data_IF_583442559082
#
_entry.id   IF_583442559082
#
_cell.length_a   1.000
_cell.length_b   1.000
_cell.length_c   1.000
_cell.angle_alpha   90.00
_cell.angle_beta   90.00
_cell.angle_gamma   90.00
#
_symmetry.space_group_name_H-M   'P 1'
#
loop_
_entity.id
_entity.type
_entity.pdbx_description
1 polymer ?
#
# COMPACT_ATOMS: atom_id res chain seq x y z
N UNK A 1 5.67 10.63 10.52
CA UNK A 1 6.46 9.85 9.37
C UNK A 1 7.00 10.46 8.74
N UNK A 2 8.31 9.84 8.32
CA UNK A 2 9.56 10.21 7.35
C UNK A 2 9.29 10.57 6.08
N UNK A 3 9.73 11.66 5.42
CA UNK A 3 9.55 11.60 3.89
C UNK A 3 9.76 10.41 2.77
N UNK A 4 10.28 9.68 3.53
CA UNK A 4 10.93 8.17 2.73
C UNK A 4 9.62 7.65 2.43
N UNK A 5 9.17 7.44 4.14
CA UNK A 5 7.84 6.65 4.40
C UNK A 5 6.60 6.98 3.22
N UNK A 6 6.44 8.55 3.39
CA UNK A 6 5.94 8.82 2.48
C UNK A 6 5.76 8.86 1.33
N UNK A 7 6.98 8.99 1.10
CA UNK A 7 6.95 8.84 -0.95
C UNK A 7 6.64 7.44 -1.23
N UNK A 8 7.08 6.34 0.16
CA UNK A 8 7.13 4.83 -0.42
C UNK A 8 5.37 4.80 -0.34
N UNK A 9 4.64 5.25 0.55
CA UNK A 9 3.23 5.16 0.30
C UNK A 9 2.56 6.03 -0.99
N UNK A 10 2.95 6.86 -0.89
CA UNK A 10 2.62 7.56 -2.34
C UNK A 10 2.55 6.50 -3.84
N UNK A 11 3.39 5.78 -3.40
CA UNK A 11 3.70 5.13 -4.71
C UNK A 11 3.18 3.86 -4.44
N UNK A 12 2.80 3.51 -3.34
CA UNK A 12 2.40 2.38 -3.24
C UNK A 12 0.82 2.03 -3.24
N UNK A 13 0.25 3.25 -3.13
CA UNK A 13 -1.04 3.62 -3.38
C UNK A 13 -1.17 3.89 -4.74
N UNK A 14 -0.38 4.69 -5.51
CA UNK A 14 -0.57 4.84 -7.07
C UNK A 14 -0.32 3.04 -7.78
N UNK A 15 0.32 2.41 -7.56
CA UNK A 15 0.49 0.96 -7.90
C UNK A 15 -0.65 0.42 -7.50
N UNK A 16 -1.16 0.22 -6.34
CA UNK A 16 -2.52 -0.26 -6.14
C UNK A 16 -3.80 -0.28 -6.58
N UNK A 17 -3.95 1.36 -7.36
CA UNK A 17 -4.97 1.49 -8.50
C UNK A 17 -4.61 1.21 -9.37
N UNK A 18 -3.41 0.97 -9.91
CA UNK A 18 -2.86 0.86 -11.49
C UNK A 18 -3.77 -0.47 -11.49
N UNK A 19 -2.76 -1.76 -10.34
CA UNK A 19 -3.53 -2.72 -10.41
C UNK A 19 -5.24 -2.89 -10.27
N UNK A 20 -5.52 -2.14 -9.85
CA UNK A 20 -7.16 -2.49 -9.55
C UNK A 20 -7.66 -3.42 -8.18
N UNK A 21 -6.65 -2.65 -7.09
CA UNK A 21 -7.05 -3.32 -6.05
C UNK A 21 -8.06 -2.52 -5.44
N UNK A 22 -8.65 -3.49 -4.70
CA UNK A 22 -10.05 -2.94 -3.94
C UNK A 22 -9.56 -1.86 -3.08
N UNK A 23 -10.91 -0.70 -2.65
CA UNK A 23 -10.77 0.28 -2.01
C UNK A 23 -10.56 -0.24 -0.56
N UNK A 24 -10.85 -1.07 0.04
CA UNK A 24 -10.27 -1.72 1.53
C UNK A 24 -8.77 -1.89 1.50
N UNK A 25 -7.77 -1.88 0.21
CA UNK A 25 -6.57 -2.23 0.20
C UNK A 25 -6.06 -0.16 -0.12
N UNK A 26 -6.33 0.50 -0.56
CA UNK A 26 -6.54 1.70 -0.69
C UNK A 26 -6.45 2.20 0.84
N UNK A 27 -7.44 2.30 1.70
CA UNK A 27 -7.69 2.39 2.74
C UNK A 27 -7.08 1.93 4.10
N UNK A 28 -6.30 0.83 4.02
CA UNK A 28 -5.33 0.26 4.92
C UNK A 28 -3.99 1.12 4.43
N UNK A 29 -3.25 0.89 3.22
CA UNK A 29 -2.42 2.08 2.76
C UNK A 29 -2.40 3.75 3.27
N UNK A 30 -3.43 4.17 3.15
CA UNK A 30 -3.39 5.31 3.87
C UNK A 30 -3.35 5.42 5.20
N UNK A 31 -3.80 4.24 5.91
CA UNK A 31 -4.13 3.83 7.50
C UNK A 31 -2.05 3.99 7.67
N UNK A 32 -1.30 3.48 6.37
CA UNK A 32 -0.09 2.73 7.42
C UNK A 32 0.61 4.14 8.10
N UNK A 33 1.87 3.34 9.10
CA UNK A 33 2.51 4.64 9.71
C UNK A 33 3.91 3.92 9.09
N UNK A 34 4.22 2.86 8.58
CA UNK A 34 5.63 2.63 8.63
C UNK A 34 5.91 2.02 6.97
N UNK A 35 6.87 1.94 6.59
CA UNK A 35 6.98 1.26 5.27
C UNK A 35 7.01 -0.48 5.63
N UNK A 36 7.62 -0.96 6.59
CA UNK A 36 7.16 -2.25 6.81
C UNK A 36 5.58 -2.15 6.79
N UNK A 37 4.96 -1.67 7.29
CA UNK A 37 3.02 -1.81 7.12
C UNK A 37 2.80 -2.19 5.65
N UNK A 38 3.57 -0.83 5.23
CA UNK A 38 2.80 -0.92 3.38
C UNK A 38 3.31 -1.92 2.64
N UNK A 39 4.34 -2.41 3.00
CA UNK A 39 5.13 -3.41 2.65
C UNK A 39 4.42 -4.90 2.50
N UNK A 40 3.68 -4.83 3.58
CA UNK A 40 2.75 -5.96 4.19
C UNK A 40 1.72 -6.02 3.71
N UNK A 41 1.17 -4.80 3.86
CA UNK A 41 -0.55 -4.63 3.20
C UNK A 41 -0.29 -5.06 1.21
N UNK A 42 0.97 -4.50 0.48
CA UNK A 42 0.79 -4.74 -0.71
C UNK A 42 1.54 -6.34 -0.78
N UNK A 43 2.25 -6.87 0.01
CA UNK A 43 2.14 -8.50 0.33
C UNK A 43 0.51 -9.46 -0.05
N UNK A 44 0.43 -8.99 0.97
CA UNK A 44 -0.82 -9.62 1.26
C UNK A 44 -1.65 -9.63 0.22
N UNK A 45 -2.14 -8.04 -0.36
CA UNK A 45 -3.10 -7.70 -1.68
C UNK A 45 -2.35 -8.47 -2.87
N UNK A 46 -1.43 -8.71 -3.14
CA UNK A 46 -0.42 -9.65 -4.18
C UNK A 46 -1.30 -10.90 -4.05
N UNK A 47 -1.13 -11.63 -3.08
CA UNK A 47 -0.76 -12.84 -2.48
C UNK A 47 -2.84 -13.37 -2.72
N UNK A 48 -3.44 -12.84 -2.55
CA UNK A 48 -4.52 -12.90 -2.59
C UNK A 48 -5.58 -12.71 -3.66
N UNK A 49 -5.21 -11.95 -4.49
CA UNK A 49 -4.98 -12.34 -6.01
C UNK A 49 -5.18 -13.07 -6.75
N UNK A 50 -4.09 -13.85 -6.04
CA UNK A 50 -3.67 -15.15 -6.69
C UNK A 50 -3.89 -16.47 -6.34
#
# INVERSE_FOLDING_TARGET
MSREAYNYKRQAIKTARELFYPQSVILRLQSATTESEIARIMKTARTQEG
#
